data_IF_373443139976
#
_entry.id   IF_373443139976
#
_cell.length_a   1.000
_cell.length_b   1.000
_cell.length_c   1.000
_cell.angle_alpha   90.00
_cell.angle_beta   90.00
_cell.angle_gamma   90.00
#
_symmetry.space_group_name_H-M   'P 1'
#
loop_
_entity.id
_entity.type
_entity.pdbx_description
1 polymer ?
#
# COMPACT_ATOMS: atom_id res chain seq x y z
N UNK A 1 11.90 5.11 -5.72
CA UNK A 1 13.23 4.65 -5.54
C UNK A 1 12.86 3.53 -6.83
N UNK A 2 12.02 2.49 -6.22
CA UNK A 2 12.17 1.17 -7.03
C UNK A 2 11.46 1.47 -8.55
N UNK A 3 11.13 2.36 -9.25
CA UNK A 3 10.63 2.58 -10.32
C UNK A 3 11.73 3.02 -11.40
N UNK A 4 12.34 4.50 -10.64
CA UNK A 4 13.70 5.08 -11.16
C UNK A 4 14.47 4.11 -11.32
N UNK A 5 15.31 2.76 -10.25
CA UNK A 5 15.84 1.82 -10.51
C UNK A 5 15.52 0.77 -11.59
N UNK A 6 14.47 0.81 -11.37
CA UNK A 6 13.64 -0.26 -12.70
C UNK A 6 13.90 0.57 -14.16
N UNK A 7 13.73 1.99 -14.41
CA UNK A 7 14.50 3.02 -15.41
C UNK A 7 15.30 3.10 -16.33
N UNK A 8 16.54 3.15 -15.22
CA UNK A 8 18.00 3.50 -15.40
C UNK A 8 18.64 2.03 -15.57
N UNK A 9 19.00 1.47 -17.05
CA UNK A 9 19.89 0.78 -17.50
C UNK A 9 21.08 0.38 -16.55
N UNK A 10 22.13 1.69 -16.50
CA UNK A 10 22.91 1.54 -15.14
C UNK A 10 22.60 1.01 -13.72
N UNK A 11 21.46 1.00 -13.41
CA UNK A 11 21.81 0.17 -12.18
C UNK A 11 20.55 -0.84 -11.90
N UNK A 12 20.82 -1.68 -13.44
CA UNK A 12 20.73 -3.32 -13.76
C UNK A 12 21.93 -3.44 -13.38
N UNK A 13 21.58 -4.61 -12.37
CA UNK A 13 22.93 -5.61 -12.34
C UNK A 13 23.36 -6.54 -13.22
N UNK A 14 24.62 -6.61 -13.69
CA UNK A 14 25.13 -7.67 -14.95
C UNK A 14 24.67 -8.83 -14.80
N UNK A 15 24.00 -9.75 -15.63
CA UNK A 15 23.64 -10.55 -15.44
C UNK A 15 24.36 -12.08 -15.36
N UNK A 16 24.37 -12.19 -13.88
CA UNK A 16 25.02 -13.27 -13.39
C UNK A 16 24.75 -14.68 -13.04
N UNK A 17 24.09 -15.62 -13.65
CA UNK A 17 24.17 -17.08 -13.56
C UNK A 17 24.57 -17.63 -12.02
N UNK A 18 24.14 -16.77 -11.03
CA UNK A 18 24.45 -17.08 -9.54
C UNK A 18 23.68 -15.70 -8.85
N UNK A 19 22.85 -16.74 -8.20
CA UNK A 19 22.26 -16.77 -6.81
C UNK A 19 22.23 -15.23 -5.80
N UNK A 20 23.48 -14.40 -6.17
CA UNK A 20 24.37 -13.13 -5.30
C UNK A 20 25.20 -12.83 -6.37
N UNK A 21 24.34 -12.17 -7.35
CA UNK A 21 24.89 -11.29 -8.12
C UNK A 21 24.70 -10.17 -7.65
N UNK A 22 24.25 -9.87 -6.41
CA UNK A 22 23.73 -7.84 -6.62
C UNK A 22 24.83 -7.64 -5.04
N UNK A 23 25.50 -7.12 -5.45
CA UNK A 23 26.96 -6.35 -4.85
C UNK A 23 27.06 -5.41 -4.78
N UNK A 24 27.46 -4.06 -3.58
CA UNK A 24 28.05 -3.08 -3.89
C UNK A 24 26.51 -1.60 -3.90
N UNK A 25 26.58 -1.09 -4.19
CA UNK A 25 25.33 0.32 -4.26
C UNK A 25 24.04 -0.21 -4.78
N UNK A 26 24.26 -0.79 -5.75
CA UNK A 26 23.50 -1.31 -6.31
C UNK A 26 22.28 -2.51 -5.80
N UNK A 27 22.91 -3.34 -5.23
CA UNK A 27 22.58 -4.20 -4.48
C UNK A 27 21.65 -3.15 -3.19
N UNK A 28 22.55 -2.61 -2.32
CA UNK A 28 22.09 -2.18 -1.31
C UNK A 28 20.58 -1.34 -1.29
N UNK A 29 20.55 -0.60 -2.77
CA UNK A 29 19.61 0.28 -3.25
C UNK A 29 18.27 -0.25 -3.15
N UNK A 30 18.47 -1.43 -3.87
CA UNK A 30 17.55 -2.59 -4.14
C UNK A 30 16.77 -3.03 -2.57
N UNK A 31 17.47 -3.80 -2.31
CA UNK A 31 16.92 -4.30 -0.80
C UNK A 31 16.51 -2.75 0.23
N UNK A 32 17.23 -1.96 -0.13
CA UNK A 32 16.61 -1.02 0.98
C UNK A 32 15.31 -0.30 0.48
N UNK A 33 15.03 -0.43 -0.80
CA UNK A 33 13.63 0.05 -1.39
C UNK A 33 12.78 -1.31 -1.58
N UNK A 34 12.73 -2.74 -1.45
CA UNK A 34 11.93 -3.23 -1.10
C UNK A 34 11.82 -3.38 0.03
N UNK A 35 12.72 -3.07 1.11
CA UNK A 35 12.35 -3.32 2.97
C UNK A 35 11.03 -1.96 2.85
N UNK A 36 11.64 -0.66 2.43
CA UNK A 36 10.94 0.47 2.67
C UNK A 36 9.05 0.30 1.57
N UNK A 37 9.23 -0.53 0.67
CA UNK A 37 7.58 -0.96 0.02
C UNK A 37 7.19 -2.11 1.10
N UNK A 38 7.81 -2.72 1.40
CA UNK A 38 7.08 -3.74 2.52
C UNK A 38 6.67 -3.03 3.84
N UNK A 39 7.35 -2.62 4.20
CA UNK A 39 7.16 -1.31 5.54
C UNK A 39 5.68 -0.31 4.80
N UNK A 40 5.89 0.10 3.91
CA UNK A 40 5.23 1.05 3.34
C UNK A 40 3.31 0.42 3.14
N UNK A 41 3.80 -1.05 2.66
CA UNK A 41 2.33 -2.00 1.92
C UNK A 41 1.65 -2.49 3.85
N UNK A 42 2.47 -2.65 4.49
CA UNK A 42 2.14 -3.47 5.93
C UNK A 42 1.86 -1.80 6.27
N UNK A 43 2.44 -0.77 6.64
CA UNK A 43 1.97 -0.14 7.75
C UNK A 43 0.03 0.57 6.69
N UNK A 44 -0.03 0.71 5.68
CA UNK A 44 -1.49 1.00 4.83
C UNK A 44 -2.49 -0.51 5.70
N UNK A 45 -2.03 -1.46 4.71
CA UNK A 45 -2.90 -2.79 5.05
C UNK A 45 -3.32 -2.48 6.28
N UNK A 46 -1.92 -2.45 7.52
CA UNK A 46 -2.87 -2.61 9.03
C UNK A 46 -3.43 -1.38 9.66
N UNK A 47 -3.16 0.01 9.15
CA UNK A 47 -3.93 0.69 9.83
C UNK A 47 -5.43 1.34 8.91
N UNK A 48 -5.21 1.54 7.73
CA UNK A 48 -6.71 1.77 6.68
C UNK A 48 -8.04 1.36 6.88
N UNK A 49 -7.98 0.11 7.66
CA UNK A 49 -9.14 -0.99 7.71
C UNK A 49 -9.40 -0.71 8.94
N UNK A 50 -8.96 -0.21 10.22
CA UNK A 50 -9.73 0.37 11.53
C UNK A 50 -9.64 1.74 11.50
N UNK A 51 -9.03 2.62 10.48
CA UNK A 51 -9.30 4.18 9.91
C UNK A 51 -10.77 4.24 9.39
N UNK A 52 -10.89 3.23 8.64
CA UNK A 52 -12.20 3.00 7.78
C UNK A 52 -13.53 2.91 9.03
N UNK A 53 -13.14 1.88 9.36
CA UNK A 53 -14.05 1.79 10.81
C UNK A 53 -14.61 2.55 11.60
N UNK A 54 -13.61 3.40 12.03
CA UNK A 54 -13.31 4.20 12.95
C UNK A 54 -14.71 5.47 12.64
N UNK A 55 -14.83 5.71 11.41
CA UNK A 55 -15.41 6.78 10.88
C UNK A 55 -17.23 6.36 11.32
N UNK A 56 -17.34 4.96 11.46
CA UNK A 56 -18.69 4.78 11.95
C UNK A 56 -19.32 4.94 13.38
N UNK A 57 -20.18 5.07 14.00
CA UNK A 57 -20.24 4.98 14.91
C UNK A 57 -21.57 3.61 15.29
N UNK A 58 -21.25 2.37 16.25
CA UNK A 58 -21.84 1.39 16.47
C UNK A 58 -23.16 1.62 16.98
N UNK A 59 -22.89 2.68 17.89
CA UNK A 59 -24.46 2.95 18.72
C UNK A 59 -25.59 2.78 17.85
N UNK A 60 -25.34 3.81 16.53
CA UNK A 60 -26.53 4.49 15.96
C UNK A 60 -26.79 2.83 14.98
N UNK A 61 -28.14 2.73 14.99
CA UNK A 61 -28.29 1.33 14.00
C UNK A 61 -28.09 1.68 12.81
N UNK A 62 -28.42 3.29 12.16
CA UNK A 62 -28.13 3.35 10.87
C UNK A 62 -26.77 3.75 10.09
N UNK A 63 -25.93 4.05 11.49
CA UNK A 63 -24.33 3.78 11.25
C UNK A 63 -23.90 2.64 11.11
N UNK A 64 -24.37 1.86 11.90
CA UNK A 64 -24.18 0.06 12.16
C UNK A 64 -24.09 -0.60 10.56
N UNK A 65 -25.34 -0.30 9.96
CA UNK A 65 -25.77 -1.02 9.21
C UNK A 65 -25.02 -0.70 7.43
N UNK A 66 -24.40 0.94 7.47
CA UNK A 66 -23.70 1.46 6.96
C UNK A 66 -22.11 1.12 6.76
N UNK A 67 -21.96 0.64 8.31
CA UNK A 67 -20.36 0.27 8.17
C UNK A 67 -20.16 -1.28 7.60
N UNK A 68 -21.09 -2.00 7.62
CA UNK A 68 -21.80 -3.52 6.95
C UNK A 68 -21.41 -3.35 5.42
N UNK A 69 -22.38 -2.27 4.93
CA UNK A 69 -22.19 -1.84 3.74
C UNK A 69 -20.83 -1.44 2.95
N UNK A 70 -19.85 -0.40 4.14
CA UNK A 70 -18.29 -0.07 3.78
C UNK A 70 -17.68 -1.08 3.57
N UNK A 71 -17.53 -1.85 4.47
CA UNK A 71 -17.02 -3.72 4.42
C UNK A 71 -17.46 -4.23 3.14
N UNK A 72 -18.44 -4.45 2.59
CA UNK A 72 -18.32 -5.15 1.54
C UNK A 72 -18.40 -4.38 0.21
N UNK A 73 -18.72 -2.99 0.31
CA UNK A 73 -17.87 -2.26 -1.04
C UNK A 73 -16.11 -2.20 -0.70
N UNK A 74 -15.43 -2.35 0.42
CA UNK A 74 -14.15 -2.51 0.48
C UNK A 74 -13.51 -3.61 -0.21
N UNK A 75 -14.32 -4.43 -0.15
CA UNK A 75 -13.90 -6.12 -0.07
C UNK A 75 -14.02 -6.41 -1.40
N UNK A 76 -15.14 -5.46 -2.07
CA UNK A 76 -15.84 -5.48 -3.45
C UNK A 76 -14.57 -4.97 -4.19
N UNK A 77 -14.20 -3.82 -4.07
CA UNK A 77 -13.31 -2.56 -5.01
C UNK A 77 -11.80 -3.32 -4.57
N UNK A 78 -11.71 -3.67 -3.56
CA UNK A 78 -10.00 -4.48 -3.35
C UNK A 78 -9.96 -5.98 -4.18
N UNK A 79 -11.03 -6.56 -4.33
CA UNK A 79 -10.80 -7.79 -4.83
C UNK A 79 -11.09 -7.01 -6.62
N UNK A 80 -11.51 -6.09 -7.16
CA UNK A 80 -11.41 -5.63 -8.52
C UNK A 80 -10.30 -5.12 -8.74
N UNK A 81 -9.37 -4.65 -7.72
CA UNK A 81 -8.25 -3.73 -7.67
C UNK A 81 -7.12 -4.91 -7.41
N UNK A 82 -7.33 -6.27 -7.36
CA UNK A 82 -6.58 -7.35 -7.08
C UNK A 82 -6.64 -7.75 -8.51
N UNK A 83 -7.70 -8.32 -9.24
CA UNK A 83 -7.85 -8.16 -10.43
C UNK A 83 -7.03 -7.96 -11.62
N UNK A 84 -7.32 -6.42 -11.71
CA UNK A 84 -6.88 -5.18 -12.52
C UNK A 84 -5.20 -5.56 -12.08
N UNK A 85 -4.60 -5.45 -11.05
CA UNK A 85 -3.25 -5.55 -10.96
C UNK A 85 -2.71 -6.78 -11.49
N UNK A 86 -3.10 -7.79 -11.27
CA UNK A 86 -2.58 -9.17 -11.79
C UNK A 86 -2.58 -9.52 -13.28
N UNK A 87 -3.97 -9.01 -13.84
CA UNK A 87 -3.98 -8.88 -15.28
C UNK A 87 -3.68 -7.64 -16.16
N UNK A 88 -3.66 -6.53 -15.98
CA UNK A 88 -3.54 -5.46 -16.99
C UNK A 88 -2.01 -4.74 -16.80
N UNK A 89 -1.60 -4.66 -14.98
CA UNK A 89 -0.72 -4.04 -14.53
C UNK A 89 0.59 -5.28 -14.87
N UNK A 90 0.04 -6.28 -14.33
CA UNK A 90 1.20 -7.40 -15.31
C UNK A 90 1.45 -7.64 -16.71
N UNK A 91 0.13 -7.72 -17.51
CA UNK A 91 0.36 -7.53 -18.85
C UNK A 91 1.70 -6.22 -19.46
N UNK A 92 1.56 -5.29 -18.73
CA UNK A 92 2.06 -3.86 -19.06
C UNK A 92 3.56 -4.36 -18.65
N UNK A 93 3.63 -4.70 -17.14
CA UNK A 93 5.20 -4.98 -16.84
C UNK A 93 5.60 -6.20 -17.72
N UNK A 94 5.00 -6.67 -18.41
CA UNK A 94 6.27 -8.32 -19.38
C UNK A 94 6.06 -7.74 -20.47
N UNK A 95 5.39 -7.11 -21.20
CA UNK A 95 4.85 -6.63 -22.65
C UNK A 95 6.10 -5.13 -22.81
N UNK A 96 5.53 -4.64 -21.69
CA UNK A 96 6.58 -2.85 -22.16
C UNK A 96 7.59 -2.83 -21.64
N UNK A 97 7.79 -2.60 -20.58
CA UNK A 97 8.72 -2.79 -19.61
C UNK A 97 8.49 -2.86 -17.82
N UNK A 98 9.09 -3.04 -17.46
CA UNK A 98 8.81 -3.05 -15.68
C UNK A 98 8.95 -1.89 -14.87
N UNK A 99 9.62 -0.77 -15.59
CA UNK A 99 9.60 0.68 -15.05
C UNK A 99 7.80 1.16 -15.58
N UNK A 100 7.29 0.69 -16.27
CA UNK A 100 5.75 1.03 -16.46
C UNK A 100 4.73 0.58 -15.46
N UNK A 101 5.44 -0.73 -15.47
CA UNK A 101 4.26 -1.45 -14.32
C UNK A 101 4.26 -0.37 -12.56
N UNK A 102 5.60 -0.08 -12.54
CA UNK A 102 5.86 0.40 -11.14
C UNK A 102 5.54 1.97 -11.37
N UNK A 103 5.44 2.30 -12.32
CA UNK A 103 5.27 3.80 -12.65
C UNK A 103 3.35 3.95 -12.23
N UNK A 104 2.77 3.18 -13.23
CA UNK A 104 1.32 3.35 -12.66
C UNK A 104 1.02 2.81 -11.54
N UNK A 105 1.54 1.80 -10.78
CA UNK A 105 1.74 1.47 -9.38
C UNK A 105 1.63 3.27 -8.32
N UNK A 106 3.08 3.58 -8.48
CA UNK A 106 3.26 4.81 -8.12
C UNK A 106 1.85 6.04 -8.35
N UNK A 107 1.69 6.28 -9.96
CA UNK A 107 0.43 6.93 -9.71
C UNK A 107 -0.83 6.90 -8.76
N UNK A 108 -1.03 5.42 -9.20
CA UNK A 108 -2.63 4.73 -8.46
C UNK A 108 -2.41 5.40 -7.06
N UNK A 109 -1.51 5.01 -6.27
CA UNK A 109 -0.64 4.93 -4.59
C UNK A 109 -0.63 6.91 -4.40
N UNK A 110 -0.28 7.77 -5.29
CA UNK A 110 -0.19 8.93 -5.09
C UNK A 110 -1.64 9.94 -5.26
N UNK A 111 -2.40 9.23 -6.05
CA UNK A 111 -3.92 9.66 -6.12
C UNK A 111 -4.65 9.13 -4.70
N UNK A 112 -4.42 7.94 -4.15
CA UNK A 112 -5.36 7.21 -2.97
C UNK A 112 -4.58 8.41 -1.76
N UNK A 113 -3.27 8.68 -2.15
CA UNK A 113 -2.99 9.20 -1.11
C UNK A 113 -3.54 10.90 -0.92
N UNK A 114 -3.62 11.23 -1.93
CA UNK A 114 -3.79 13.00 -1.93
C UNK A 114 -5.35 12.94 -2.10
N UNK A 115 -6.25 11.89 -2.42
CA UNK A 115 -7.50 11.84 -1.72
C UNK A 115 -7.74 11.38 -0.58
N UNK A 116 -7.05 10.56 -0.11
CA UNK A 116 -6.99 10.66 1.85
C UNK A 116 -6.35 12.25 2.56
N UNK A 117 -5.50 12.82 1.92
CA UNK A 117 -5.01 14.09 2.32
C UNK A 117 -6.36 15.55 2.48
N UNK A 118 -6.47 15.05 1.17
CA UNK A 118 -7.84 16.17 0.63
C UNK A 118 -8.84 15.84 1.57
N UNK A 119 -9.57 14.75 2.12
CA UNK A 119 -10.79 14.09 3.40
C UNK A 119 -10.58 14.66 4.69
N UNK A 120 -9.20 14.87 4.83
CA UNK A 120 -9.14 15.21 6.38
C UNK A 120 -10.07 16.19 6.92
N UNK A 121 -10.61 16.98 6.91
CA UNK A 121 -11.49 17.82 7.06
C UNK A 121 -12.73 16.94 7.34
N UNK A 122 -13.27 16.01 6.41
CA UNK A 122 -14.54 15.27 6.71
C UNK A 122 -14.22 14.11 7.86
N UNK A 123 -12.69 13.43 8.46
CA UNK A 123 -12.79 12.64 8.82
C UNK A 123 -13.00 12.73 10.74
N UNK A 124 -13.78 12.25 11.01
CA UNK A 124 -14.13 11.88 12.59
C UNK A 124 -12.58 11.76 12.93
N UNK A 125 -11.95 12.10 14.07
CA UNK A 125 -10.42 12.24 14.35
C UNK A 125 -10.94 11.79 15.95
N UNK A 126 -10.98 10.13 16.02
CA UNK A 126 -11.45 9.67 17.70
C UNK A 126 -10.09 10.27 18.64
N UNK A 127 -10.03 10.52 19.90
CA UNK A 127 -9.50 10.95 20.88
C UNK A 127 -7.87 9.86 20.64
N UNK A 128 -6.91 9.70 21.19
CA UNK A 128 -6.23 8.70 21.36
C UNK A 128 -6.40 8.13 22.71
N UNK A 129 -6.82 6.81 22.94
CA UNK A 129 -7.21 6.32 24.86
C UNK A 129 -6.17 5.86 25.29
N UNK A 130 -6.03 5.20 25.92
CA UNK A 130 -4.71 4.67 26.94
C UNK A 130 -3.64 3.70 26.14
N UNK A 131 -2.69 3.85 26.86
CA UNK A 131 -1.30 3.38 25.41
C UNK A 131 -1.27 1.81 25.28
N UNK A 132 -1.77 1.78 24.25
CA UNK A 132 -1.68 0.14 23.39
C UNK A 132 -0.99 -0.52 24.38
N UNK A 133 0.40 -0.21 24.60
CA UNK A 133 1.02 -0.99 25.58
C UNK A 133 0.52 -1.34 26.92
N UNK A 134 0.01 -0.09 27.33
CA UNK A 134 -0.69 -0.23 28.42
C UNK A 134 -1.77 -1.51 29.16
N UNK A 135 -2.63 -1.13 27.40
CA UNK A 135 -3.46 -2.31 27.18
C UNK A 135 -3.13 -3.24 27.15
N UNK A 136 -2.25 -4.02 26.33
CA UNK A 136 -0.99 -4.95 26.48
C UNK A 136 -0.55 -5.38 27.37
N UNK A 137 -0.52 -4.54 28.17
CA UNK A 137 0.40 -4.72 29.58
C UNK A 137 -0.80 -5.45 30.17
N UNK A 138 -2.11 -4.65 30.64
CA UNK A 138 -2.95 -5.00 31.75
C UNK A 138 -4.02 -6.50 31.84
N UNK A 139 -3.40 -6.65 30.31
CA UNK A 139 -4.06 -8.56 30.07
C UNK A 139 -2.70 -9.65 31.04
#
# INVERSE_FOLDING_TARGET
MVTFQAASDHLHPNACGKSSCMKGGIGFMFYTSLSLLALGIGGVRGSMTAFGADQFEEKDPNEAKALASFFNWLLLSSTLGAITGVTGVVWVSTQRAWHWGFFIITIASSIGFVTLALGKPFYRIKTPGDSPIIRIAQV
#
